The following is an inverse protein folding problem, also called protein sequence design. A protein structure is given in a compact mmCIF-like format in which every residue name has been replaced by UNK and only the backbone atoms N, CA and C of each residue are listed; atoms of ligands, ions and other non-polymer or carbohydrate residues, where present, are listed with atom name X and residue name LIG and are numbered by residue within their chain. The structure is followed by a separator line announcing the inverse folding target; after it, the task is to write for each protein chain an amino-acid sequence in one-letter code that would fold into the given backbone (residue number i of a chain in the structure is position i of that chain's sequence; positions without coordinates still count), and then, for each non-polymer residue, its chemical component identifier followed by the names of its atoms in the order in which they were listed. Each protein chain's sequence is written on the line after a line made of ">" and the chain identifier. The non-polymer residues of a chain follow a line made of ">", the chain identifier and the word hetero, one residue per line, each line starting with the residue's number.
data_IF_134869292164
#
_entry.id   IF_134869292164
#
_cell.length_a   1.000
_cell.length_b   1.000
_cell.length_c   1.000
_cell.angle_alpha   90.00
_cell.angle_beta   90.00
_cell.angle_gamma   90.00
#
_symmetry.space_group_name_H-M   'P 1'
#
loop_
_entity.id
_entity.type
_entity.pdbx_description
1 polymer ?
#
# COMPACT_ATOMS: atom_id res chain seq x y z
N UNK A 1 14.56 43.06 15.32
CA UNK A 1 13.26 42.51 16.69
C UNK A 1 13.08 41.53 16.56
N UNK A 2 13.20 40.41 17.19
CA UNK A 2 12.75 38.74 16.84
C UNK A 2 12.60 37.95 18.22
N UNK A 3 11.12 38.00 18.27
CA UNK A 3 10.47 37.55 19.80
C UNK A 3 11.05 36.56 19.75
N UNK A 4 11.54 35.64 20.66
CA UNK A 4 11.74 33.46 20.44
C UNK A 4 10.24 33.76 21.27
N UNK A 5 9.46 32.70 21.05
CA UNK A 5 8.29 32.27 22.22
C UNK A 5 8.41 30.86 22.57
N UNK A 6 9.30 31.29 23.78
CA UNK A 6 9.62 30.01 24.37
C UNK A 6 8.16 29.22 25.31
N UNK A 7 8.08 28.14 25.02
CA UNK A 7 6.95 27.26 25.90
C UNK A 7 7.58 26.37 26.75
N UNK A 8 7.31 26.13 28.24
CA UNK A 8 7.52 26.22 28.85
C UNK A 8 6.63 25.11 29.50
N UNK A 9 7.49 24.03 28.94
CA UNK A 9 6.59 22.86 29.80
C UNK A 9 7.08 22.56 30.98
N UNK A 10 6.24 22.63 32.07
CA UNK A 10 6.20 21.99 33.42
C UNK A 10 6.05 21.08 33.79
N UNK A 11 6.97 19.78 33.87
CA UNK A 11 7.06 18.49 34.42
C UNK A 11 6.67 18.76 35.92
N UNK A 12 5.86 18.26 36.41
CA UNK A 12 6.08 17.34 38.12
C UNK A 12 6.48 16.37 37.78
N UNK A 13 7.51 15.81 38.52
CA UNK A 13 7.95 14.33 38.81
C UNK A 13 7.72 14.47 40.08
N UNK A 14 7.27 12.74 40.65
CA UNK A 14 6.89 12.60 41.44
C UNK A 14 7.58 11.58 42.11
N UNK A 15 8.65 11.82 43.30
CA UNK A 15 9.88 10.28 43.65
C UNK A 15 9.23 10.12 44.85
N UNK A 16 9.24 8.58 44.58
CA UNK A 16 8.62 8.11 46.02
C UNK A 16 10.00 8.07 47.00
N UNK A 17 9.34 8.49 47.88
CA UNK A 17 10.11 9.19 49.41
C UNK A 17 10.36 10.66 49.69
N UNK A 18 8.97 11.35 49.76
CA UNK A 18 8.98 12.17 50.68
C UNK A 18 9.79 13.39 51.30
N UNK A 19 10.20 13.84 50.16
CA UNK A 19 11.08 15.46 50.86
C UNK A 19 10.56 16.42 49.65
N UNK A 20 10.19 17.18 50.12
CA UNK A 20 9.86 18.64 49.13
C UNK A 20 11.42 19.40 49.25
N UNK A 21 11.63 19.97 47.76
CA UNK A 21 12.70 20.86 48.07
C UNK A 21 11.91 21.85 47.58
N UNK A 22 12.34 23.10 48.44
CA UNK A 22 12.21 24.48 47.64
C UNK A 22 13.58 25.18 47.23
N UNK A 23 12.82 25.96 46.01
CA UNK A 23 14.51 26.23 44.89
C UNK A 23 14.61 27.77 45.60
N UNK A 24 16.01 27.79 46.27
CA UNK A 24 16.67 29.34 46.77
C UNK A 24 17.02 29.76 45.62
N UNK A 25 17.09 31.39 45.99
CA UNK A 25 17.27 31.89 45.36
C UNK A 25 18.76 32.54 44.96
N UNK A 26 19.18 32.07 43.82
CA UNK A 26 21.10 32.27 43.47
C UNK A 26 20.89 32.76 42.08
N UNK A 27 21.27 33.72 42.07
CA UNK A 27 22.04 33.84 40.50
C UNK A 27 23.67 33.78 40.36
N UNK A 28 23.68 33.25 38.98
CA UNK A 28 25.14 33.12 38.83
C UNK A 28 25.25 33.51 37.34
N UNK A 29 26.38 33.91 37.01
CA UNK A 29 26.35 34.86 35.73
C UNK A 29 26.83 33.78 34.32
N UNK A 30 26.50 34.11 33.52
CA UNK A 30 26.91 33.06 32.02
C UNK A 30 27.97 33.35 31.60
N UNK A 31 29.05 32.68 31.31
CA UNK A 31 30.44 32.64 30.83
C UNK A 31 30.40 31.46 30.41
N UNK A 32 30.38 31.12 28.85
CA UNK A 32 30.43 30.02 27.83
C UNK A 32 31.03 28.96 27.92
N UNK A 33 30.71 27.99 27.75
CA UNK A 33 31.04 26.22 27.70
C UNK A 33 30.44 25.66 27.61
N UNK A 34 30.09 25.20 26.88
CA UNK A 34 29.44 23.25 26.27
C UNK A 34 30.06 22.22 27.02
N UNK A 35 29.75 22.31 28.38
CA UNK A 35 29.57 21.06 28.77
C UNK A 35 28.69 19.77 28.60
N UNK A 36 28.37 19.44 27.97
CA UNK A 36 27.54 18.03 28.05
C UNK A 36 27.76 17.13 28.99
N UNK A 37 27.08 16.95 29.82
CA UNK A 37 26.49 15.83 30.97
C UNK A 37 26.19 14.04 30.75
N UNK A 38 27.23 13.73 30.86
CA UNK A 38 26.95 12.46 30.43
C UNK A 38 25.88 11.52 31.81
N UNK A 39 24.74 11.66 31.40
CA UNK A 39 23.89 10.86 32.62
C UNK A 39 24.11 9.38 32.61
N UNK A 40 24.73 8.34 32.74
CA UNK A 40 24.25 7.13 32.71
C UNK A 40 23.36 6.56 33.21
N UNK A 41 22.47 6.18 32.75
CA UNK A 41 21.14 6.09 33.28
C UNK A 41 21.76 4.16 32.72
N UNK A 42 21.74 3.64 34.24
CA UNK A 42 21.16 1.69 34.40
C UNK A 42 19.74 1.63 34.70
N UNK A 43 19.25 1.34 33.34
CA UNK A 43 18.73 0.48 33.55
C UNK A 43 18.02 -0.24 32.60
N UNK A 44 18.05 -1.30 32.55
CA UNK A 44 17.17 -2.52 31.73
C UNK A 44 17.50 -2.39 30.42
N UNK A 45 18.19 -2.30 29.37
CA UNK A 45 18.40 -2.34 27.79
C UNK A 45 19.34 -2.77 27.35
N UNK A 46 19.78 -4.63 28.36
CA UNK A 46 20.93 -4.99 27.80
C UNK A 46 20.09 -6.17 26.14
N UNK A 47 19.29 -6.15 25.68
CA UNK A 47 18.99 -6.97 24.87
C UNK A 47 19.29 -6.34 23.49
N UNK A 48 19.41 -5.23 23.46
CA UNK A 48 19.97 -4.55 22.00
C UNK A 48 21.55 -5.18 21.70
N UNK A 49 21.96 -5.11 22.46
CA UNK A 49 23.67 -5.38 22.12
C UNK A 49 23.54 -7.01 21.40
N UNK A 50 22.92 -7.69 20.82
CA UNK A 50 23.32 -8.73 20.35
C UNK A 50 23.03 -8.92 18.46
N UNK A 51 22.57 -7.61 18.21
CA UNK A 51 22.89 -7.26 16.92
C UNK A 51 23.31 -7.08 15.91
N UNK A 52 24.20 -7.03 14.74
CA UNK A 52 25.13 -6.32 13.99
C UNK A 52 24.36 -5.70 13.57
N UNK A 53 24.47 -4.12 13.95
CA UNK A 53 23.87 -3.52 13.46
C UNK A 53 24.89 -2.60 12.44
N UNK A 54 24.73 -2.85 11.16
CA UNK A 54 25.64 -1.75 10.01
C UNK A 54 25.64 -0.39 9.66
N UNK A 55 24.57 -0.19 10.32
CA UNK A 55 24.44 1.78 10.21
C UNK A 55 23.59 2.21 11.58
N UNK A 56 24.39 3.71 11.96
CA UNK A 56 23.84 4.62 12.65
C UNK A 56 22.98 4.94 12.36
N UNK A 57 21.68 4.02 12.13
CA UNK A 57 20.09 4.78 11.99
C UNK A 57 19.73 5.41 13.33
N UNK A 58 19.03 6.47 13.20
CA UNK A 58 17.90 7.06 13.99
C UNK A 58 17.54 6.88 14.64
N UNK A 59 17.37 5.29 15.10
CA UNK A 59 16.42 4.56 15.75
C UNK A 59 16.78 4.30 17.46
N UNK A 60 17.67 5.19 17.17
CA UNK A 60 18.20 4.90 19.11
C UNK A 60 17.93 6.31 20.10
N UNK A 61 17.04 6.99 19.91
CA UNK A 61 16.24 8.40 21.02
C UNK A 61 14.90 8.00 20.87
N UNK A 62 13.93 7.26 20.85
CA UNK A 62 12.96 7.43 21.38
C UNK A 62 12.51 6.15 21.86
N UNK A 63 11.87 5.87 22.93
CA UNK A 63 10.98 5.21 24.19
C UNK A 63 9.95 4.68 23.19
N UNK A 64 9.67 3.33 22.93
CA UNK A 64 7.80 3.31 22.84
C UNK A 64 7.41 3.90 24.17
N UNK A 65 5.95 4.50 23.79
CA UNK A 65 5.36 5.02 25.25
C UNK A 65 4.30 4.91 24.60
N UNK A 66 3.12 4.48 25.37
CA UNK A 66 1.56 4.16 25.30
C UNK A 66 0.72 4.33 26.47
N UNK A 67 -0.21 4.61 26.49
CA UNK A 67 -1.19 4.76 27.74
C UNK A 67 -2.30 3.46 27.59
N UNK A 68 -2.10 3.24 26.73
CA UNK A 68 -3.05 1.76 25.95
C UNK A 68 -2.23 0.39 26.26
N UNK A 69 -2.45 0.21 28.00
CA UNK A 69 -1.63 -1.23 28.47
C UNK A 69 -1.78 -2.73 27.12
N UNK A 70 -2.89 -2.32 26.06
CA UNK A 70 -2.82 -3.73 25.16
C UNK A 70 -1.65 -3.63 24.35
N UNK A 71 -0.91 -2.30 24.04
CA UNK A 71 0.14 -2.05 23.10
C UNK A 71 1.07 -3.07 24.01
N UNK A 72 1.08 -2.88 24.96
CA UNK A 72 2.93 -3.24 25.40
C UNK A 72 3.13 -4.43 25.28
N UNK A 73 2.63 -5.93 25.56
CA UNK A 73 2.80 -7.44 24.62
C UNK A 73 2.90 -7.13 23.41
N UNK A 74 2.05 -6.17 22.92
CA UNK A 74 2.54 -6.66 21.31
C UNK A 74 3.58 -5.82 20.37
N UNK A 75 4.10 -4.72 21.22
CA UNK A 75 5.38 -3.91 21.03
C UNK A 75 6.53 -4.80 21.33
N UNK A 76 6.37 -5.73 22.69
CA UNK A 76 7.53 -7.06 23.20
C UNK A 76 8.03 -7.78 21.86
N UNK A 77 6.46 -8.37 20.89
CA UNK A 77 6.37 -9.44 20.51
C UNK A 77 7.13 -8.69 18.68
N UNK A 78 6.52 -7.45 18.27
CA UNK A 78 7.09 -6.56 17.04
C UNK A 78 8.61 -6.58 17.52
N UNK A 79 8.85 -6.27 19.13
CA UNK A 79 10.61 -5.85 18.92
C UNK A 79 11.39 -7.44 18.69
N UNK A 80 11.04 -8.78 19.38
CA UNK A 80 11.05 -9.75 19.17
C UNK A 80 10.86 -10.90 17.76
N UNK A 81 10.40 -9.87 17.22
CA UNK A 81 10.11 -10.62 15.92
C UNK A 81 9.13 -11.73 15.27
N UNK A 82 8.54 -11.70 16.80
CA UNK A 82 7.11 -12.59 16.73
C UNK A 82 6.11 -12.45 16.12
N UNK A 83 5.36 -13.22 15.21
CA UNK A 83 3.73 -13.34 14.58
C UNK A 83 3.10 -12.52 15.69
N UNK A 84 2.13 -12.16 14.92
CA UNK A 84 0.93 -10.84 15.79
C UNK A 84 -0.56 -11.87 15.32
N UNK A 85 -1.09 -12.61 16.64
CA UNK A 85 -2.09 -13.04 16.19
C UNK A 85 -3.68 -12.30 16.14
N UNK A 86 -4.44 -13.08 15.49
CA UNK A 86 -5.96 -12.24 15.35
C UNK A 86 -6.36 -10.92 16.63
N UNK A 87 -5.70 -11.59 18.18
CA UNK A 87 -6.29 -10.94 18.88
C UNK A 87 -5.31 -9.75 19.25
N UNK A 88 -4.16 -9.61 18.78
CA UNK A 88 -3.18 -8.89 18.76
C UNK A 88 -3.39 -7.88 17.52
N UNK A 89 -3.80 -8.46 16.44
CA UNK A 89 -4.42 -7.36 15.01
C UNK A 89 -5.56 -6.34 15.97
N UNK A 90 -7.07 -6.96 16.09
CA UNK A 90 -7.79 -6.71 16.81
C UNK A 90 -7.53 -5.41 17.47
N UNK A 91 -6.49 -5.51 18.41
CA UNK A 91 -6.31 -4.72 19.34
C UNK A 91 -5.89 -3.24 18.74
N UNK A 92 -4.96 -3.72 18.13
CA UNK A 92 -4.34 -2.64 17.03
C UNK A 92 -5.34 -1.79 16.58
N UNK A 93 -6.14 -2.52 15.71
CA UNK A 93 -7.44 -1.80 15.77
C UNK A 93 -8.12 -0.95 16.11
N UNK A 94 -8.53 -1.52 17.37
CA UNK A 94 -9.22 -1.21 18.54
C UNK A 94 -8.60 0.03 19.12
N UNK A 95 -7.24 0.54 19.01
CA UNK A 95 -6.53 1.34 19.83
C UNK A 95 -6.36 2.86 18.73
N UNK A 96 -6.82 3.44 20.43
CA UNK A 96 -7.20 4.77 20.35
C UNK A 96 -5.48 5.15 20.29
N UNK A 97 -4.35 4.87 20.49
CA UNK A 97 -3.07 5.65 20.06
C UNK A 97 -2.42 5.46 18.66
N UNK A 98 -2.64 6.14 18.21
CA UNK A 98 -2.01 5.49 16.62
C UNK A 98 -0.65 5.94 16.77
N UNK A 99 -0.46 7.14 17.34
CA UNK A 99 1.75 7.13 17.41
C UNK A 99 2.07 6.27 18.04
N UNK A 100 1.79 5.59 18.66
CA UNK A 100 2.36 4.03 19.25
C UNK A 100 1.78 2.86 18.18
N UNK A 101 0.73 2.42 17.91
CA UNK A 101 0.74 1.65 16.06
C UNK A 101 1.51 1.96 15.32
N UNK A 102 2.02 3.70 15.12
CA UNK A 102 2.70 3.70 13.80
C UNK A 102 3.70 3.38 14.39
N UNK A 103 4.07 3.99 15.54
CA UNK A 103 6.00 3.41 15.63
C UNK A 103 6.37 2.37 15.31
N UNK A 104 5.27 1.43 16.17
CA UNK A 104 6.20 0.07 16.10
C UNK A 104 5.99 -0.33 14.36
N UNK A 105 4.46 -0.24 13.43
CA UNK A 105 4.72 -0.10 12.03
C UNK A 105 6.50 0.43 11.35
N UNK A 106 6.74 1.30 11.69
CA UNK A 106 7.56 2.10 11.56
C UNK A 106 9.00 1.46 11.66
N UNK A 107 9.04 0.98 12.88
CA UNK A 107 10.25 -0.05 13.59
C UNK A 107 10.32 -1.15 12.25
N UNK A 108 9.10 -1.69 12.21
CA UNK A 108 9.25 -3.31 11.23
C UNK A 108 10.03 -2.16 9.77
N UNK A 109 9.20 -2.09 9.07
CA UNK A 109 9.48 -0.92 8.09
C UNK A 109 10.73 -0.55 8.00
N UNK A 110 11.68 0.17 9.25
CA UNK A 110 12.66 0.42 8.94
C UNK A 110 13.53 -0.68 8.92
N UNK A 111 13.52 -1.55 10.20
CA UNK A 111 14.23 -2.84 9.65
C UNK A 111 14.16 -3.61 8.48
N UNK A 112 13.21 -3.19 7.75
CA UNK A 112 13.47 -3.99 6.48
C UNK A 112 13.96 -3.95 5.23
N UNK A 113 13.80 -1.93 5.49
CA UNK A 113 14.16 -1.39 3.87
C UNK A 113 14.89 0.10 4.44
N UNK A 114 15.05 -0.15 5.56
CA UNK A 114 16.18 1.42 6.22
C UNK A 114 15.49 2.46 5.52
N UNK A 115 16.19 3.56 5.46
CA UNK A 115 15.67 4.85 4.97
C UNK A 115 15.38 4.66 3.27
N UNK A 116 15.15 3.30 2.12
CA UNK A 116 14.69 3.70 1.09
C UNK A 116 13.34 3.12 1.33
N UNK A 117 12.44 4.46 0.31
CA UNK A 117 11.48 4.05 -0.25
C UNK A 117 10.85 4.15 -1.62
N UNK A 118 10.16 2.98 -1.87
CA UNK A 118 10.22 2.68 -3.49
C UNK A 118 8.95 3.63 -4.13
N UNK A 119 9.45 3.67 -5.45
CA UNK A 119 8.02 4.40 -6.71
C UNK A 119 8.69 4.00 -7.81
N UNK A 120 7.43 3.94 -8.63
CA UNK A 120 7.73 3.54 -9.91
C UNK A 120 7.42 4.50 -11.20
N UNK A 121 7.47 4.50 -12.46
CA UNK A 121 7.25 4.99 -13.51
C UNK A 121 5.93 3.82 -14.33
N UNK A 122 4.73 4.38 -13.54
CA UNK A 122 3.67 3.76 -14.40
C UNK A 122 2.76 4.51 -15.46
N UNK A 123 1.82 3.68 -15.97
CA UNK A 123 0.52 4.30 -16.83
C UNK A 123 -0.44 2.71 -17.01
N UNK A 124 -1.42 3.97 -16.85
CA UNK A 124 -3.22 3.08 -16.45
C UNK A 124 -3.12 2.97 -17.67
N UNK A 125 -4.00 1.91 -18.39
CA UNK A 125 -4.93 1.84 -19.53
C UNK A 125 -5.83 0.71 -18.69
N UNK A 126 -7.03 1.18 -19.19
CA UNK A 126 -8.61 0.72 -18.83
C UNK A 126 -8.93 0.75 -20.44
N UNK A 127 -8.98 -0.66 -20.89
CA UNK A 127 -10.08 -0.80 -22.31
C UNK A 127 -10.98 -0.93 -22.51
N UNK A 128 -11.63 -1.18 -21.19
CA UNK A 128 -13.14 -1.26 -21.33
C UNK A 128 -13.93 -1.05 -19.46
N UNK A 129 -14.58 0.58 -19.82
CA UNK A 129 -15.81 0.61 -18.92
C UNK A 129 -16.79 -0.06 -18.33
N UNK A 130 -17.40 -1.35 -19.90
CA UNK A 130 -18.47 -1.91 -19.87
C UNK A 130 -18.33 -2.98 -18.79
N UNK A 131 -19.08 -3.40 -18.30
CA UNK A 131 -18.93 -4.24 -16.89
C UNK A 131 -20.75 -4.96 -16.39
N UNK A 132 -20.80 -5.80 -16.33
CA UNK A 132 -21.53 -7.33 -16.27
C UNK A 132 -21.81 -7.21 -14.26
N UNK A 133 -20.63 -7.04 -13.51
CA UNK A 133 -21.02 -7.21 -12.18
C UNK A 133 -21.82 -6.19 -11.48
N UNK A 134 -22.36 -4.32 -11.69
CA UNK A 134 -22.71 -3.70 -11.18
C UNK A 134 -22.53 -3.75 -9.89
N UNK A 135 -21.53 -3.51 -9.62
CA UNK A 135 -21.18 -3.71 -7.71
C UNK A 135 -21.13 -2.06 -7.90
N UNK A 136 -21.49 -2.45 -6.31
CA UNK A 136 -22.39 -0.96 -5.56
C UNK A 136 -21.08 -0.20 -4.89
N UNK A 137 -20.14 -0.60 -4.93
CA UNK A 137 -18.84 0.54 -4.77
C UNK A 137 -18.35 1.14 -5.72
N UNK A 138 -18.69 0.87 -6.84
CA UNK A 138 -17.80 1.03 -8.20
C UNK A 138 -18.29 1.92 -9.11
N UNK A 139 -17.81 3.52 -9.07
CA UNK A 139 -18.61 4.32 -10.04
C UNK A 139 -17.79 4.60 -11.67
N UNK A 140 -16.97 3.44 -11.87
CA UNK A 140 -16.36 3.81 -13.24
C UNK A 140 -17.06 2.68 -14.14
N UNK A 141 -17.88 1.25 -13.80
CA UNK A 141 -18.40 0.13 -14.39
C UNK A 141 -19.72 0.91 -15.00
N UNK A 142 -20.25 0.45 -16.42
CA UNK A 142 -21.25 1.18 -17.16
C UNK A 142 -22.14 -0.10 -17.49
N UNK A 143 -23.27 0.05 -17.63
CA UNK A 143 -23.82 -1.25 -18.30
C UNK A 143 -23.60 -0.76 -19.99
N UNK A 144 -22.99 -1.93 -21.04
CA UNK A 144 -23.24 -1.76 -21.93
C UNK A 144 -24.18 -0.85 -22.71
N UNK A 145 -24.35 0.20 -23.65
CA UNK A 145 -25.35 0.73 -24.87
C UNK A 145 -25.56 1.97 -24.11
N UNK A 146 -25.08 2.38 -22.19
CA UNK A 146 -25.42 3.88 -21.78
C UNK A 146 -24.28 4.40 -21.66
N UNK A 147 -24.86 6.11 -21.35
CA UNK A 147 -24.02 7.20 -21.91
C UNK A 147 -22.99 6.73 -20.73
N UNK A 148 -21.65 7.46 -21.19
CA UNK A 148 -20.29 7.08 -20.70
C UNK A 148 -19.78 5.69 -21.07
N UNK A 149 -20.18 4.74 -22.12
CA UNK A 149 -19.93 3.47 -21.68
C UNK A 149 -18.79 3.43 -22.85
N UNK A 150 -17.66 2.86 -22.97
CA UNK A 150 -16.96 2.99 -23.96
C UNK A 150 -16.27 1.33 -24.05
N UNK A 151 -15.55 1.17 -24.81
CA UNK A 151 -14.50 0.16 -25.39
C UNK A 151 -13.64 0.48 -26.82
N UNK A 152 -12.21 0.53 -26.16
CA UNK A 152 -11.34 0.68 -26.81
C UNK A 152 -11.06 -0.39 -28.01
N UNK A 153 -11.08 0.01 -29.13
CA UNK A 153 -10.60 -0.88 -30.29
C UNK A 153 -9.29 -1.49 -29.95
N UNK A 154 -8.49 -2.16 -30.16
CA UNK A 154 -6.80 -2.67 -30.23
C UNK A 154 -5.88 -1.19 -30.03
N UNK A 155 -6.09 -0.77 -31.80
CA UNK A 155 -4.89 0.16 -32.40
C UNK A 155 -5.58 1.55 -31.01
N UNK A 156 -6.98 1.83 -30.52
CA UNK A 156 -7.09 3.04 -29.54
C UNK A 156 -5.90 2.39 -28.32
N UNK A 157 -6.04 1.61 -27.40
CA UNK A 157 -5.13 0.63 -26.95
C UNK A 157 -3.85 1.19 -27.22
N UNK A 158 -3.43 1.06 -28.03
CA UNK A 158 -2.20 0.71 -28.38
C UNK A 158 -1.41 2.64 -28.53
N UNK A 159 -2.68 3.02 -29.19
CA UNK A 159 -2.00 4.95 -29.28
C UNK A 159 -2.08 5.18 -27.89
N UNK A 160 -3.03 5.03 -27.05
CA UNK A 160 -3.17 5.76 -25.62
C UNK A 160 -1.90 5.12 -25.01
N UNK A 161 -1.00 3.64 -25.07
CA UNK A 161 0.59 3.49 -24.93
C UNK A 161 1.31 4.50 -25.05
N UNK A 162 0.92 4.58 -26.02
CA UNK A 162 1.98 5.01 -27.08
C UNK A 162 2.37 6.79 -26.12
N UNK A 163 1.14 7.44 -26.27
CA UNK A 163 0.59 8.51 -25.93
C UNK A 163 2.04 9.46 -24.85
N UNK A 164 1.62 8.39 -23.91
CA UNK A 164 2.77 8.94 -22.34
C UNK A 164 3.71 7.98 -22.47
N UNK A 165 4.13 7.43 -23.39
CA UNK A 165 5.41 6.32 -23.42
C UNK A 165 6.18 7.45 -23.86
N UNK A 166 7.33 7.00 -22.27
CA UNK A 166 8.90 7.39 -22.34
C UNK A 166 9.27 6.47 -22.07
N UNK A 167 10.74 6.38 -22.92
CA UNK A 167 11.66 5.84 -21.92
C UNK A 167 12.17 5.24 -20.60
N UNK A 168 11.24 6.19 -19.79
CA UNK A 168 10.89 5.93 -18.59
C UNK A 168 9.70 4.85 -18.12
N UNK A 169 9.04 4.74 -18.73
CA UNK A 169 7.93 3.24 -18.12
C UNK A 169 8.19 2.37 -18.00
N UNK A 170 7.96 1.90 -17.03
CA UNK A 170 8.34 0.33 -16.47
C UNK A 170 6.88 -0.19 -16.43
N UNK A 171 5.95 0.09 -16.26
CA UNK A 171 4.87 -0.95 -16.12
C UNK A 171 3.69 0.09 -16.52
N UNK A 172 3.02 -1.31 -17.79
CA UNK A 172 1.46 -1.01 -17.98
C UNK A 172 0.48 -1.32 -16.38
N UNK A 173 -0.19 -0.80 -16.01
CA UNK A 173 -1.12 -1.37 -15.24
C UNK A 173 -2.73 -1.38 -16.42
N UNK A 174 -2.87 -3.15 -16.33
CA UNK A 174 -4.29 -2.92 -17.08
C UNK A 174 -5.17 -3.53 -16.28
N UNK A 175 -6.30 -3.02 -16.50
CA UNK A 175 -7.79 -3.16 -15.31
C UNK A 175 -9.14 -2.46 -16.53
N UNK A 176 -9.81 -3.66 -16.60
CA UNK A 176 -10.90 -2.83 -16.77
C UNK A 176 -12.46 -3.71 -16.59
N UNK A 177 -13.87 -3.16 -16.68
CA UNK A 177 -14.98 -3.96 -16.59
C UNK A 177 -14.80 -5.11 -17.21
N UNK A 178 -15.74 -5.99 -16.87
CA UNK A 178 -16.25 -7.40 -17.51
C UNK A 178 -17.33 -7.18 -18.15
N UNK A 179 -16.92 -6.93 -19.59
CA UNK A 179 -17.07 -6.94 -20.41
C UNK A 179 -17.95 -8.31 -21.42
N UNK A 180 -19.20 -7.92 -21.55
CA UNK A 180 -20.14 -9.14 -21.76
C UNK A 180 -19.74 -10.18 -23.13
N UNK A 181 -19.47 -8.92 -24.55
CA UNK A 181 -19.20 -9.47 -25.39
C UNK A 181 -17.77 -9.54 -26.34
N UNK A 182 -16.82 -8.89 -25.56
CA UNK A 182 -15.49 -9.05 -25.88
C UNK A 182 -14.67 -10.72 -25.75
N UNK A 183 -14.39 -10.92 -26.72
CA UNK A 183 -13.81 -12.20 -26.49
C UNK A 183 -12.74 -12.27 -26.24
N UNK A 184 -12.43 -13.49 -25.63
CA UNK A 184 -11.33 -13.76 -24.48
C UNK A 184 -9.71 -13.32 -25.34
N UNK A 185 -9.76 -13.71 -26.83
CA UNK A 185 -9.28 -13.29 -28.30
C UNK A 185 -8.31 -12.02 -27.72
N UNK A 186 -9.46 -10.93 -27.94
CA UNK A 186 -9.10 -9.25 -27.66
C UNK A 186 -8.26 -9.23 -26.06
N UNK A 187 -8.47 -9.75 -25.11
CA UNK A 187 -7.18 -9.71 -24.43
C UNK A 187 -5.99 -10.31 -24.58
N UNK A 188 -5.52 -11.36 -25.01
CA UNK A 188 -4.55 -11.69 -26.03
C UNK A 188 -3.73 -11.11 -26.91
N UNK A 189 -4.72 -10.69 -27.69
CA UNK A 189 -3.96 -9.66 -28.65
C UNK A 189 -3.84 -8.03 -28.05
N UNK A 190 -4.62 -7.47 -27.28
CA UNK A 190 -3.82 -6.51 -26.50
C UNK A 190 -2.53 -6.50 -25.69
N UNK A 191 -2.80 -7.65 -24.90
CA UNK A 191 -1.05 -7.75 -24.39
C UNK A 191 -0.28 -8.56 -25.35
N UNK A 192 -0.09 -9.25 -26.29
CA UNK A 192 0.65 -9.34 -27.36
C UNK A 192 1.18 -8.09 -28.18
N UNK A 193 0.03 -7.61 -28.32
CA UNK A 193 0.59 -6.22 -29.14
C UNK A 193 1.09 -5.05 -28.17
N UNK A 194 1.10 -4.83 -27.39
CA UNK A 194 2.09 -4.09 -26.35
C UNK A 194 3.26 -4.78 -26.18
N UNK A 195 3.26 -6.00 -25.83
CA UNK A 195 4.55 -6.43 -26.15
C UNK A 195 5.58 -6.54 -27.32
N UNK A 196 5.01 -6.69 -28.15
CA UNK A 196 5.69 -6.49 -29.86
C UNK A 196 6.12 -4.87 -29.93
N UNK A 197 5.32 -4.06 -29.40
CA UNK A 197 5.16 -2.41 -29.22
C UNK A 197 6.19 -1.94 -28.42
N UNK A 198 6.13 -2.17 -27.41
CA UNK A 198 6.93 -2.22 -26.34
C UNK A 198 7.63 -3.18 -25.18
N UNK A 199 8.50 -4.26 -25.73
CA UNK A 199 8.77 -5.46 -25.36
C UNK A 199 9.75 -5.10 -23.69
N UNK A 200 10.19 -3.92 -23.51
CA UNK A 200 10.97 -3.68 -22.43
C UNK A 200 9.66 -3.36 -20.93
N UNK A 201 8.59 -3.20 -21.33
CA UNK A 201 7.32 -2.39 -20.66
C UNK A 201 6.89 -3.67 -19.85
N UNK A 202 7.27 -3.63 -18.51
CA UNK A 202 6.51 -4.89 -17.59
C UNK A 202 4.39 -4.79 -18.10
N UNK A 203 3.64 -5.88 -18.55
CA UNK A 203 2.13 -5.69 -18.25
C UNK A 203 1.96 -6.39 -17.03
N UNK A 204 1.27 -5.27 -16.25
CA UNK A 204 0.59 -5.99 -15.22
C UNK A 204 -1.16 -6.03 -15.00
N UNK A 205 -1.22 -7.14 -15.71
CA UNK A 205 -2.93 -6.93 -15.68
C UNK A 205 -3.84 -7.68 -15.48
N UNK A 206 -4.90 -7.51 -15.51
CA UNK A 206 -6.20 -7.84 -15.06
C UNK A 206 -6.37 -8.69 -13.88
N UNK A 207 -7.12 -8.57 -13.13
CA UNK A 207 -7.23 -8.88 -11.47
C UNK A 207 -7.93 -10.25 -11.52
N UNK A 208 -7.89 -11.01 -10.50
CA UNK A 208 -8.56 -12.17 -9.79
C UNK A 208 -9.56 -12.39 -10.65
N UNK A 209 -10.28 -11.32 -10.79
CA UNK A 209 -11.75 -11.22 -10.53
C UNK A 209 -12.21 -11.18 -12.60
N UNK A 210 -11.35 -10.37 -13.24
CA UNK A 210 -11.21 -10.60 -14.84
C UNK A 210 -10.67 -12.01 -15.11
N UNK A 211 -10.05 -12.40 -14.29
CA UNK A 211 -9.51 -13.84 -14.87
C UNK A 211 -10.30 -15.18 -14.55
N UNK A 212 -11.08 -15.09 -13.80
CA UNK A 212 -12.07 -15.61 -13.50
C UNK A 212 -13.06 -15.62 -14.24
N UNK A 213 -13.42 -14.60 -14.39
CA UNK A 213 -14.87 -14.38 -15.64
C UNK A 213 -14.46 -14.40 -16.66
N UNK A 214 -12.91 -14.15 -17.62
CA UNK A 214 -12.66 -14.64 -18.62
C UNK A 214 -12.38 -16.02 -18.69
N UNK A 215 -11.84 -17.07 -18.08
CA UNK A 215 -11.98 -18.25 -17.75
C UNK A 215 -13.56 -18.78 -17.78
N UNK A 216 -14.27 -18.07 -17.12
CA UNK A 216 -15.99 -18.82 -17.52
C UNK A 216 -16.42 -18.60 -18.81
N UNK A 217 -16.00 -17.23 -19.69
CA UNK A 217 -16.91 -16.80 -21.17
C UNK A 217 -15.92 -17.81 -22.06
N UNK A 218 -14.10 -18.33 -21.50
CA UNK A 218 -13.73 -19.18 -22.70
C UNK A 218 -14.12 -20.60 -22.44
N UNK A 219 -14.54 -20.79 -21.33
CA UNK A 219 -14.86 -21.98 -20.63
C UNK A 219 -13.53 -22.89 -20.77
N UNK A 220 -12.81 -22.30 -20.37
CA UNK A 220 -11.13 -22.39 -19.87
C UNK A 220 -11.15 -22.82 -18.27
N UNK A 221 -9.99 -23.51 -17.71
CA UNK A 221 -10.09 -23.60 -16.67
C UNK A 221 -9.27 -22.42 -16.27
N UNK A 222 -8.91 -21.80 -14.75
CA UNK A 222 -8.48 -20.60 -13.83
C UNK A 222 -6.98 -21.04 -15.03
N UNK A 223 -6.42 -22.11 -14.65
CA UNK A 223 -4.69 -22.34 -14.96
C UNK A 223 -4.76 -22.28 -16.39
N UNK A 224 -5.04 -22.87 -17.25
CA UNK A 224 -5.26 -22.74 -18.95
C UNK A 224 -5.45 -20.97 -19.47
N UNK A 225 -6.51 -20.40 -18.42
CA UNK A 225 -6.71 -18.88 -18.90
C UNK A 225 -5.30 -18.11 -18.85
N UNK A 226 -4.41 -18.19 -17.50
CA UNK A 226 -3.35 -17.40 -17.00
C UNK A 226 -2.09 -17.93 -17.56
N UNK A 227 -2.20 -19.22 -18.11
CA UNK A 227 -0.90 -19.45 -19.15
C UNK A 227 -1.22 -19.43 -20.22
N UNK A 228 -2.59 -18.54 -21.00
CA UNK A 228 -2.47 -18.30 -22.33
C UNK A 228 -2.53 -16.62 -22.09
N UNK A 229 -3.01 -16.37 -20.90
CA UNK A 229 -2.76 -15.13 -20.56
C UNK A 229 -1.29 -14.76 -20.29
N UNK A 230 -0.17 -15.55 -19.54
CA UNK A 230 1.14 -15.24 -19.42
C UNK A 230 1.88 -15.26 -20.63
N UNK A 231 1.66 -16.35 -21.71
CA UNK A 231 1.97 -16.39 -23.04
C UNK A 231 1.72 -15.40 -24.29
N UNK A 232 0.88 -14.88 -23.66
CA UNK A 232 0.40 -13.27 -24.44
C UNK A 232 1.33 -12.14 -23.97
N UNK A 233 1.94 -12.23 -22.97
CA UNK A 233 2.56 -11.54 -22.66
C UNK A 233 2.23 -10.72 -21.14
N UNK A 234 1.40 -11.55 -20.16
CA UNK A 234 0.89 -10.61 -18.86
C UNK A 234 2.33 -11.04 -17.62
N UNK A 235 3.01 -10.34 -17.38
CA UNK A 235 3.76 -10.81 -16.14
C UNK A 235 3.92 -10.64 -14.80
N UNK A 236 2.58 -10.06 -14.81
CA UNK A 236 2.16 -10.24 -12.75
C UNK A 236 0.76 -9.59 -13.22
N UNK A 237 -0.06 -10.01 -11.94
CA UNK A 237 -1.91 -9.33 -11.93
C UNK A 237 -1.36 -8.54 -10.76
N UNK A 238 -2.71 -7.39 -11.16
CA UNK A 238 -2.61 -6.24 -10.28
C UNK A 238 -3.39 -6.57 -8.79
N UNK A 239 -4.03 -7.39 -8.45
CA UNK A 239 -4.54 -7.81 -7.11
C UNK A 239 -6.00 -7.41 -6.67
N UNK A 240 -6.42 -6.42 -7.39
CA UNK A 240 -7.36 -6.06 -7.32
C UNK A 240 -8.45 -6.51 -7.18
N UNK A 241 -9.92 -6.43 -6.97
CA UNK A 241 -10.98 -7.16 -6.80
C UNK A 241 -11.24 -7.99 -5.58
N UNK A 242 -10.55 -8.24 -4.85
CA UNK A 242 -10.37 -8.50 -3.74
C UNK A 242 -11.06 -8.05 -2.19
N UNK A 243 -11.13 -6.73 -2.40
CA UNK A 243 -12.17 -5.55 -1.89
C UNK A 243 -11.91 -6.18 -0.20
N UNK A 244 -13.47 -6.80 0.36
CA UNK A 244 -13.06 -7.69 1.80
C UNK A 244 -13.29 -8.79 1.57
N UNK A 245 -12.94 -10.09 2.08
CA UNK A 245 -13.11 -11.56 1.89
C UNK A 245 -14.45 -11.92 2.90
N UNK A 246 -15.04 -11.45 4.01
CA UNK A 246 -15.86 -11.41 4.70
C UNK A 246 -17.53 -11.56 3.68
N UNK A 247 -18.22 -12.59 3.39
CA UNK A 247 -19.08 -13.00 2.69
C UNK A 247 -20.18 -11.93 2.68
N UNK A 248 -20.30 -11.81 4.41
CA UNK A 248 -21.64 -10.61 4.68
C UNK A 248 -21.47 -9.50 3.65
N UNK A 249 -19.94 -8.70 3.85
CA UNK A 249 -19.25 -7.70 3.57
C UNK A 249 -19.50 -7.82 1.82
N UNK A 250 -19.64 -8.85 1.06
CA UNK A 250 -19.78 -9.03 -0.32
C UNK A 250 -20.65 -8.80 -0.96
N UNK A 251 -21.69 -9.68 0.01
CA UNK A 251 -23.40 -9.56 -0.69
C UNK A 251 -23.56 -8.00 -0.85
N UNK A 252 -23.38 -6.96 0.35
CA UNK A 252 -23.42 -5.78 0.24
C UNK A 252 -23.02 -4.98 -0.88
N UNK A 253 -21.62 -5.20 -1.31
CA UNK A 253 -20.58 -3.75 -1.90
C UNK A 253 -20.54 -4.64 -3.48
N UNK A 254 -20.47 -5.76 -3.53
CA UNK A 254 -20.23 -6.60 -5.24
C UNK A 254 -20.64 -8.20 -5.36
N UNK A 255 -21.77 -8.67 -5.06
CA UNK A 255 -22.36 -9.46 -4.94
C UNK A 255 -22.05 -10.63 -6.23
N UNK A 256 -22.24 -9.73 -7.18
CA UNK A 256 -22.20 -10.54 -8.58
C UNK A 256 -20.31 -10.95 -8.84
N UNK A 257 -19.45 -10.33 -8.08
CA UNK A 257 -18.22 -10.81 -8.02
C UNK A 257 -17.84 -12.45 -7.95
N UNK A 258 -16.69 -12.93 -7.75
CA UNK A 258 -16.23 -14.41 -7.54
C UNK A 258 -16.14 -13.86 -5.73
N UNK A 259 -16.37 -15.10 -4.93
CA UNK A 259 -16.53 -15.14 -3.57
C UNK A 259 -14.89 -14.17 -3.19
N UNK A 260 -14.56 -14.36 -1.64
CA UNK A 260 -12.88 -14.69 -0.71
C UNK A 260 -11.83 -15.69 -1.41
N UNK A 261 -12.77 -16.75 -1.45
CA UNK A 261 -11.95 -18.09 -1.08
C UNK A 261 -11.49 -18.28 -2.95
N UNK A 262 -12.96 -18.25 -3.62
CA UNK A 262 -12.17 -18.00 -5.38
C UNK A 262 -11.11 -17.31 -5.50
N UNK A 263 -11.71 -15.86 -5.26
CA UNK A 263 -10.19 -14.96 -5.41
C UNK A 263 -8.76 -15.38 -4.94
N UNK A 264 -8.69 -16.04 -3.83
CA UNK A 264 -7.50 -16.72 -2.91
C UNK A 264 -7.07 -17.66 -3.75
N UNK A 265 -8.05 -18.29 -4.44
CA UNK A 265 -7.31 -19.93 -5.10
C UNK A 265 -7.18 -19.35 -6.56
N UNK A 266 -7.99 -18.49 -7.01
CA UNK A 266 -6.94 -17.54 -8.47
C UNK A 266 -5.63 -16.91 -8.20
N UNK A 267 -5.44 -16.49 -7.17
CA UNK A 267 -4.28 -16.02 -6.96
C UNK A 267 -3.28 -17.22 -6.88
N UNK A 268 -3.57 -18.01 -5.97
CA UNK A 268 -2.89 -19.28 -5.59
C UNK A 268 -2.17 -20.06 -7.05
N UNK A 269 -3.10 -20.07 -7.71
CA UNK A 269 -3.24 -20.88 -9.09
C UNK A 269 -1.90 -20.54 -9.93
N UNK A 270 -2.31 -18.72 -9.96
CA UNK A 270 -0.97 -17.74 -10.71
C UNK A 270 0.30 -17.95 -10.12
N UNK A 271 0.12 -17.66 -8.90
CA UNK A 271 1.68 -17.83 -8.31
C UNK A 271 2.28 -19.14 -8.37
N UNK A 272 1.55 -20.42 -8.49
CA UNK A 272 2.04 -21.39 -8.86
C UNK A 272 2.81 -21.74 -10.37
N UNK A 273 1.92 -20.70 -11.36
CA UNK A 273 2.60 -21.01 -12.65
C UNK A 273 3.70 -19.82 -13.06
N UNK A 274 4.08 -19.20 -11.80
CA UNK A 274 5.06 -18.41 -11.47
C UNK A 274 4.80 -17.07 -12.21
N UNK A 275 3.93 -16.63 -11.88
CA UNK A 275 2.98 -15.08 -11.97
C UNK A 275 3.12 -14.38 -10.61
N UNK A 276 3.47 -13.60 -10.41
CA UNK A 276 3.50 -12.64 -9.25
C UNK A 276 2.40 -11.65 -9.32
N UNK A 277 1.55 -11.01 -7.69
CA UNK A 277 0.74 -10.38 -8.01
C UNK A 277 0.73 -9.19 -6.66
N UNK A 278 0.21 -8.12 -6.64
CA UNK A 278 -0.10 -7.83 -5.51
C UNK A 278 -1.46 -8.08 -4.67
N UNK A 279 -1.18 -8.00 -3.49
CA UNK A 279 -2.60 -7.77 -2.47
C UNK A 279 -3.59 -7.01 -2.25
N UNK A 280 -4.93 -5.98 -2.50
CA UNK A 280 -5.39 -5.53 -1.85
C UNK A 280 -6.76 -5.93 -1.07
N UNK A 281 -6.82 -4.52 0.06
CA UNK A 281 -7.97 -4.19 0.67
C UNK A 281 -8.95 -3.10 0.57
N UNK A 282 -10.27 -2.80 0.31
CA UNK A 282 -10.83 -1.88 0.56
C UNK A 282 -11.07 -1.72 1.49
N UNK A 283 -11.39 -0.66 2.29
CA UNK A 283 -11.72 -0.22 3.70
C UNK A 283 -12.36 1.07 3.61
N UNK A 284 -12.86 1.26 5.15
CA UNK A 284 -14.15 2.56 5.01
C UNK A 284 -15.32 2.34 4.76
N UNK A 285 -16.03 0.95 4.64
CA UNK A 285 -17.38 1.23 3.68
C UNK A 285 -18.47 1.14 4.82
N UNK A 286 -18.78 -0.85 4.60
CA UNK A 286 -19.74 -1.18 5.45
C UNK A 286 -18.58 -2.68 6.82
N UNK A 287 -17.71 -2.91 6.53
CA UNK A 287 -17.04 -3.56 7.19
C UNK A 287 -16.74 -2.98 8.74
N UNK A 288 -16.15 -3.95 9.39
CA UNK A 288 -15.39 -3.96 10.56
C UNK A 288 -14.09 -4.23 10.82
N UNK A 289 -13.48 -4.15 11.84
CA UNK A 289 -12.49 -4.69 12.58
C UNK A 289 -11.84 -5.97 12.26
N UNK A 290 -12.86 -6.66 12.47
CA UNK A 290 -13.00 -8.25 12.63
C UNK A 290 -12.96 -8.63 11.45
N UNK A 291 -13.77 -8.20 10.30
CA UNK A 291 -13.54 -8.44 8.78
C UNK A 291 -12.00 -8.07 8.20
N UNK A 292 -11.47 -7.15 8.58
CA UNK A 292 -10.35 -6.66 8.59
C UNK A 292 -9.25 -7.58 8.55
N UNK A 293 -9.46 -8.01 10.05
CA UNK A 293 -8.02 -8.60 10.52
C UNK A 293 -8.37 -10.22 9.49
N UNK A 294 -9.48 -10.91 9.86
CA UNK A 294 -9.93 -12.08 8.72
C UNK A 294 -9.02 -11.79 7.13
N UNK A 295 -9.14 -10.72 6.95
CA UNK A 295 -9.20 -10.48 5.43
C UNK A 295 -7.54 -10.45 5.22
N UNK A 296 -6.35 -10.09 6.07
CA UNK A 296 -5.15 -10.08 6.06
C UNK A 296 -4.45 -11.41 6.87
N UNK A 297 -5.13 -12.42 7.68
CA UNK A 297 -4.97 -12.96 8.18
C UNK A 297 -4.92 -14.04 7.03
N UNK A 298 -6.23 -14.25 6.20
CA UNK A 298 -5.69 -15.26 4.74
C UNK A 298 -4.93 -14.84 3.45
N UNK A 299 -4.49 -12.93 3.69
CA UNK A 299 -3.58 -13.27 2.87
C UNK A 299 -2.12 -13.52 3.05
N UNK A 300 -1.93 -13.79 4.80
CA UNK A 300 -1.00 -13.85 5.24
C UNK A 300 -0.43 -15.52 4.63
N UNK A 301 -1.50 -16.41 4.96
CA UNK A 301 -1.64 -17.45 5.24
C UNK A 301 -1.05 -18.07 3.55
N UNK A 302 -1.98 -17.57 2.37
CA UNK A 302 -2.02 -17.66 1.10
C UNK A 302 0.03 -16.79 0.73
N UNK A 303 0.36 -16.26 1.38
CA UNK A 303 1.71 -16.02 0.78
C UNK A 303 2.72 -16.44 2.08
N UNK A 304 2.87 -17.35 3.04
CA UNK A 304 3.06 -18.37 3.70
C UNK A 304 3.11 -19.65 2.81
N UNK A 305 2.14 -20.11 2.22
CA UNK A 305 2.10 -21.19 1.68
C UNK A 305 2.52 -20.60 -0.03
N UNK A 306 2.49 -19.72 -1.00
CA UNK A 306 2.97 -19.35 -2.22
C UNK A 306 4.22 -18.58 -2.49
N UNK A 307 4.36 -17.50 -1.35
CA UNK A 307 5.55 -16.25 -1.83
C UNK A 307 5.13 -15.33 -2.55
N UNK A 308 3.54 -15.80 -3.05
CA UNK A 308 3.49 -14.99 -4.74
C UNK A 308 3.05 -13.69 -4.43
N UNK A 309 2.54 -12.77 -3.43
CA UNK A 309 2.59 -11.38 -3.22
C UNK A 309 3.54 -10.64 -3.08
N UNK A 310 3.45 -9.62 -4.09
CA UNK A 310 4.92 -9.05 -3.92
C UNK A 310 4.73 -7.32 -3.44
N UNK A 311 3.70 -7.02 -2.63
CA UNK A 311 2.89 -6.19 -2.05
C UNK A 311 1.33 -6.05 -1.78
N UNK A 312 1.19 -5.42 -0.31
CA UNK A 312 -0.09 -4.47 -0.31
C UNK A 312 -0.66 -3.76 -0.15
N UNK A 313 -1.85 -3.43 -0.40
CA UNK A 313 -2.26 -2.09 -1.00
C UNK A 313 -3.76 -1.81 0.00
N UNK A 314 -3.39 -1.21 0.67
CA UNK A 314 -5.05 -0.78 1.67
C UNK A 314 -5.40 0.27 0.71
N UNK A 315 -6.83 0.42 -0.06
CA UNK A 315 -7.03 1.10 -0.94
C UNK A 315 -8.58 1.72 0.20
N UNK A 316 -8.84 3.07 0.48
CA UNK A 316 -9.79 3.72 0.64
C UNK A 316 -10.63 3.82 -0.18
N UNK A 317 -11.82 3.71 0.59
CA UNK A 317 -13.05 3.72 -0.23
C UNK A 317 -13.29 5.22 -0.50
N UNK A 318 -14.42 5.43 -1.68
CA UNK A 318 -14.27 6.43 -2.35
C UNK A 318 -15.91 6.69 -2.83
N UNK A 319 -17.06 6.41 -1.29
CA UNK A 319 -18.44 6.73 -1.96
C UNK A 319 -19.20 7.64 -3.05
N UNK A 320 -17.98 8.92 -3.53
CA UNK A 320 -19.14 9.46 -4.29
C UNK A 320 -19.26 9.00 -5.28
N UNK A 321 -20.76 9.43 -6.38
CA UNK A 321 -21.31 8.48 -7.22
C UNK A 321 -21.34 7.48 -7.60
N UNK A 322 -21.31 6.45 -6.22
CA UNK A 322 -21.98 5.49 -6.06
C UNK A 322 -22.98 5.13 -5.20
N UNK A 323 -23.71 3.71 -5.42
CA UNK A 323 -24.86 3.43 -4.82
C UNK A 323 -24.80 3.89 -3.11
N UNK A 324 -23.06 3.49 -3.05
CA UNK A 324 -22.79 3.76 -1.20
C UNK A 324 -22.66 5.17 -1.20
N UNK A 325 -22.69 6.26 -1.77
CA UNK A 325 -22.68 7.94 -1.23
C UNK A 325 -23.13 8.56 -0.44
N UNK A 326 -23.79 7.57 0.13
CA UNK A 326 -24.61 7.70 1.80
C UNK A 326 -23.72 7.70 3.39
N UNK A 327 -22.53 6.83 2.68
CA UNK A 327 -21.20 6.45 3.42
C UNK A 327 -20.27 7.60 3.99
N UNK A 328 -19.93 7.85 4.53
CA UNK A 328 -18.78 8.53 5.16
C UNK A 328 -17.68 8.47 4.53
N UNK A 329 -16.64 9.71 3.78
CA UNK A 329 -15.43 9.44 3.48
C UNK A 329 -14.09 8.71 4.69
N UNK A 330 -13.29 7.66 4.33
CA UNK A 330 -12.27 7.53 4.95
C UNK A 330 -11.36 9.04 6.03
N UNK A 331 -11.19 8.67 7.05
CA UNK A 331 -10.21 9.73 7.67
C UNK A 331 -8.62 9.35 7.49
N UNK A 332 -7.88 10.59 7.79
CA UNK A 332 -6.56 10.29 7.95
C UNK A 332 -6.13 9.15 9.47
N UNK A 333 -6.69 9.52 9.80
CA UNK A 333 -6.51 8.36 11.11
C UNK A 333 -7.13 6.87 10.76
N UNK A 334 -7.82 6.54 10.05
CA UNK A 334 -7.97 4.97 9.44
C UNK A 334 -6.70 4.56 8.30
N UNK A 335 -6.71 5.70 7.52
CA UNK A 335 -5.73 5.46 7.01
C UNK A 335 -4.30 5.17 7.04
N UNK A 336 -3.75 6.10 8.38
CA UNK A 336 -3.23 5.42 8.86
C UNK A 336 -3.41 4.32 10.01
N UNK A 337 -4.09 3.98 10.27
CA UNK A 337 -4.05 2.53 10.82
C UNK A 337 -4.09 1.43 9.84
N UNK A 338 -5.01 1.14 8.80
CA UNK A 338 -4.87 0.55 8.01
C UNK A 338 -3.47 0.09 7.06
N UNK A 339 -2.66 1.17 6.90
CA UNK A 339 -1.11 0.83 6.47
C UNK A 339 -0.37 0.56 7.68
N UNK A 340 -0.27 0.83 9.20
CA UNK A 340 0.51 0.47 9.90
C UNK A 340 -0.10 -1.29 10.61
N UNK A 341 -1.17 -1.49 10.46
CA UNK A 341 -1.50 -3.08 10.84
C UNK A 341 -1.36 -3.64 9.74
N UNK A 342 -1.69 -3.36 8.79
CA UNK A 342 -1.12 -3.54 7.37
C UNK A 342 0.33 -4.46 7.64
N UNK A 343 1.24 -3.44 7.81
CA UNK A 343 2.48 -3.68 8.13
C UNK A 343 2.92 -4.89 9.43
N UNK A 344 2.36 -4.60 10.54
CA UNK A 344 2.59 -5.30 11.52
C UNK A 344 2.62 -6.62 11.29
N UNK A 345 0.55 -7.15 10.63
CA UNK A 345 0.12 -8.60 10.79
C UNK A 345 1.01 -9.32 9.76
N UNK A 346 1.21 -8.37 8.59
CA UNK A 346 1.17 -9.05 7.31
C UNK A 346 3.07 -9.32 7.14
N UNK A 347 3.80 -9.83 8.52
CA UNK A 347 5.33 -10.15 8.29
C UNK A 347 5.96 -10.90 7.38
N UNK A 348 5.04 -11.69 6.43
CA UNK A 348 5.39 -12.03 5.15
C UNK A 348 5.72 -11.29 4.04
N UNK A 349 5.05 -10.25 4.22
CA UNK A 349 5.17 -9.02 2.91
C UNK A 349 5.85 -8.27 2.62
N UNK A 350 6.68 -8.39 1.76
CA UNK A 350 8.11 -7.75 1.61
C UNK A 350 7.79 -5.96 1.48
N UNK A 351 6.77 -5.96 1.06
CA UNK A 351 6.42 -4.06 0.77
C UNK A 351 4.62 -4.03 1.51
N UNK A 352 4.89 -2.79 1.88
CA UNK A 352 3.06 -1.89 1.69
C UNK A 352 3.34 -0.73 1.10
N UNK A 353 2.36 -0.53 0.34
CA UNK A 353 1.95 0.25 -0.51
C UNK A 353 1.33 1.35 -0.24
N UNK A 354 1.64 2.93 0.11
CA UNK A 354 0.59 3.72 0.02
C UNK A 354 -0.11 4.26 -1.04
N UNK A 355 -1.32 4.01 -1.58
CA UNK A 355 -1.49 4.04 -3.25
C UNK A 355 -1.86 6.26 -3.28
N UNK A 356 -1.32 7.16 -3.48
CA UNK A 356 -1.25 8.47 -2.93
C UNK A 356 -2.84 9.13 -3.98
N UNK A 357 -2.91 8.20 -5.02
CA UNK A 357 -4.59 8.66 -5.52
C UNK A 357 -5.41 8.47 -4.60
N UNK A 358 -5.62 7.41 -3.75
CA UNK A 358 -6.73 7.23 -2.90
C UNK A 358 -6.80 8.19 -1.55
N UNK A 359 -5.45 7.84 -0.98
CA UNK A 359 -5.30 8.27 0.40
C UNK A 359 -4.99 10.23 0.16
N UNK A 360 -4.76 10.69 -0.93
CA UNK A 360 -3.94 11.91 -1.51
C UNK A 360 -2.37 11.68 -1.56
N UNK A 361 -1.72 12.89 -2.09
CA UNK A 361 -0.09 12.95 -1.86
C UNK A 361 0.70 12.98 -0.45
N UNK A 362 -0.33 13.81 0.49
CA UNK A 362 0.09 14.44 1.41
C UNK A 362 -0.21 13.37 2.74
N UNK A 363 -1.61 12.08 2.42
CA UNK A 363 -1.29 11.27 3.64
C UNK A 363 -0.56 10.12 2.85
N UNK A 364 0.04 9.90 1.92
CA UNK A 364 0.90 8.59 1.25
C UNK A 364 2.35 9.63 1.69
N UNK A 365 2.55 10.99 1.82
CA UNK A 365 3.81 11.15 2.55
C UNK A 365 4.02 10.47 4.08
N UNK A 366 3.15 11.21 4.92
CA UNK A 366 2.81 10.55 6.29
C UNK A 366 3.32 9.39 6.58
N UNK A 367 2.40 8.20 5.45
CA UNK A 367 2.39 6.85 6.02
C UNK A 367 3.78 6.22 5.88
N UNK A 368 4.75 7.14 5.16
CA UNK A 368 5.76 6.54 4.98
C UNK A 368 6.63 6.31 6.42
N UNK A 369 5.95 6.93 7.47
CA UNK A 369 6.49 7.34 8.90
C UNK A 369 5.41 6.19 9.47
N UNK A 370 4.60 5.61 9.12
CA UNK A 370 3.66 4.56 9.72
C UNK A 370 3.45 3.04 9.01
N UNK A 371 4.59 3.06 8.74
CA UNK A 371 4.70 1.20 7.89
C UNK A 371 4.55 0.77 6.46
N UNK A 372 4.37 2.70 5.63
CA UNK A 372 4.69 2.34 4.36
C UNK A 372 5.83 2.41 3.67
N UNK A 373 6.68 1.56 2.76
CA UNK A 373 7.71 1.62 2.29
C UNK A 373 8.00 2.01 0.92
N UNK A 374 6.20 2.33 -0.13
CA UNK A 374 6.06 2.50 -1.43
C UNK A 374 5.21 3.43 -1.53
N UNK A 375 5.30 4.51 -2.20
CA UNK A 375 4.39 5.24 -2.85
C UNK A 375 3.43 5.18 -4.11
N UNK A 376 3.87 4.01 -4.41
CA UNK A 376 3.15 3.54 -5.36
C UNK A 376 4.08 4.53 -7.16
N UNK A 377 3.46 4.68 -8.28
CA UNK A 377 4.16 5.55 -9.02
C UNK A 377 3.67 6.90 -9.65
N UNK A 378 3.85 6.69 -10.99
CA UNK A 378 3.45 7.97 -11.75
C UNK A 378 1.96 8.15 -12.21
N UNK A 379 1.45 7.00 -11.70
CA UNK A 379 0.08 6.55 -12.03
C UNK A 379 -0.72 7.75 -13.12
N UNK A 380 -0.35 7.72 -14.79
CA UNK A 380 -0.53 8.65 -15.65
C UNK A 380 -1.94 7.94 -15.95
N UNK A 381 -3.44 8.82 -16.09
CA UNK A 381 -4.51 8.42 -16.52
C UNK A 381 -5.47 7.55 -15.70
N UNK A 382 -4.97 7.44 -14.58
CA UNK A 382 -6.10 7.10 -13.43
C UNK A 382 -7.54 7.27 -13.81
N UNK A 383 -8.61 6.46 -14.03
CA UNK A 383 -9.71 6.57 -14.27
C UNK A 383 -10.66 6.08 -13.28
N UNK A 384 -10.48 4.76 -12.78
CA UNK A 384 -11.51 4.12 -11.82
C UNK A 384 -11.87 5.51 -10.54
N UNK A 385 -10.96 5.62 -9.96
CA UNK A 385 -10.99 6.49 -8.71
C UNK A 385 -11.44 7.84 -8.93
N UNK A 386 -10.91 8.44 -9.78
CA UNK A 386 -11.59 9.94 -10.41
C UNK A 386 -13.39 9.40 -10.85
N UNK A 387 -13.61 8.75 -11.38
CA UNK A 387 -15.08 8.64 -11.40
C UNK A 387 -16.04 8.40 -10.18
N UNK A 388 -14.77 8.18 -9.16
CA UNK A 388 -15.68 7.81 -8.14
C UNK A 388 -15.31 9.16 -6.78
N UNK A 389 -15.43 10.60 -7.54
CA UNK A 389 -14.58 11.44 -6.68
C UNK A 389 -13.62 11.41 -6.52
N UNK A 390 -12.50 11.48 -6.61
CA UNK A 390 -11.29 11.30 -6.32
C UNK A 390 -10.50 12.84 -6.95
N UNK A 391 -10.21 13.54 -6.05
CA UNK A 391 -9.84 14.65 -6.64
C UNK A 391 -8.17 15.14 -6.49
N UNK A 392 -7.48 13.80 -6.58
CA UNK A 392 -6.29 13.92 -6.60
C UNK A 392 -5.99 14.23 -8.40
N UNK A 393 -4.34 14.88 -8.35
CA UNK A 393 -3.98 14.74 -9.90
C UNK A 393 -4.33 13.54 -11.09
N UNK A 394 -4.32 13.12 -11.94
CA UNK A 394 -4.53 12.34 -12.93
C UNK A 394 -2.94 11.86 -13.42
N UNK A 395 -2.11 12.39 -12.52
CA UNK A 395 -0.90 11.77 -12.64
C UNK A 395 0.14 12.63 -11.75
N UNK A 396 1.07 11.64 -10.99
CA UNK A 396 2.30 12.62 -10.07
C UNK A 396 3.62 12.78 -11.15
N UNK A 397 4.60 13.70 -11.54
CA UNK A 397 6.16 13.31 -11.96
C UNK A 397 6.82 12.88 -11.16
N UNK A 398 7.79 12.05 -12.20
CA UNK A 398 9.13 11.40 -10.95
C UNK A 398 9.43 12.49 -9.84
N UNK A 399 9.80 13.58 -10.49
CA UNK A 399 10.39 14.88 -9.38
C UNK A 399 9.72 15.16 -8.27
N UNK A 400 8.18 14.48 -8.36
CA UNK A 400 7.43 14.92 -7.38
C UNK A 400 7.40 14.11 -6.07
N UNK A 401 7.49 12.80 -6.99
CA UNK A 401 7.71 11.64 -5.69
C UNK A 401 8.95 11.42 -5.36
N UNK A 402 9.75 12.02 -5.60
CA UNK A 402 11.08 12.09 -5.31
C UNK A 402 11.65 13.12 -4.04
N UNK A 403 10.65 14.21 -4.38
CA UNK A 403 10.55 15.37 -3.28
C UNK A 403 10.23 15.16 -2.38
N UNK A 404 8.85 14.55 -2.29
CA UNK A 404 7.93 13.88 -1.00
C UNK A 404 8.49 12.88 -0.75
N UNK A 405 9.14 11.91 -1.13
CA UNK A 405 10.10 10.87 -0.09
C UNK A 405 10.91 11.62 0.54
N UNK A 406 11.94 12.49 -0.16
CA UNK A 406 13.20 12.81 0.69
C UNK A 406 12.49 14.29 1.61
N UNK A 407 11.44 14.53 1.69
CA UNK A 407 11.02 15.51 2.47
C UNK A 407 9.88 14.71 3.59
N UNK A 408 9.87 13.27 3.69
CA UNK A 408 9.69 12.70 4.43
C UNK A 408 11.27 12.34 5.42
N UNK A 409 12.15 12.64 5.27
CA UNK A 409 13.01 11.96 5.56
C UNK A 409 13.59 10.92 5.19
N UNK A 410 13.03 9.76 4.09
CA UNK A 410 13.83 8.70 3.77
C UNK A 410 14.29 9.03 1.82
N UNK A 411 15.11 8.07 1.42
CA UNK A 411 15.62 7.96 0.42
C UNK A 411 14.79 7.46 -0.74
N UNK A 412 14.55 8.15 -1.97
CA UNK A 412 13.76 7.55 -2.89
C UNK A 412 14.38 6.78 -3.83
N UNK A 413 13.70 5.49 -4.21
CA UNK A 413 14.39 4.42 -4.59
C UNK A 413 13.54 4.17 -6.39
N UNK A 414 13.68 4.41 -7.17
CA UNK A 414 12.83 4.38 -7.96
C UNK A 414 13.12 2.31 -8.31
N UNK A 415 12.18 1.70 -8.87
CA UNK A 415 11.75 0.59 -8.74
C UNK A 415 11.05 -0.11 -9.96
N UNK A 416 11.25 -0.96 -10.63
CA UNK A 416 10.48 -1.80 -11.37
C UNK A 416 9.41 -2.55 -11.06
N UNK A 417 8.38 -3.49 -12.06
CA UNK A 417 7.38 -3.60 -11.13
C UNK A 417 7.50 -4.87 -10.34
N UNK A 418 8.51 -5.44 -10.26
CA UNK A 418 9.47 -6.90 -9.63
C UNK A 418 10.35 -6.18 -8.29
N UNK A 419 10.28 -5.12 -8.21
CA UNK A 419 11.19 -4.06 -7.31
C UNK A 419 12.20 -4.21 -7.44
N UNK A 420 13.10 -4.33 -8.70
CA UNK A 420 13.84 -4.43 -8.86
C UNK A 420 14.46 -2.67 -9.50
N UNK A 421 15.69 -2.53 -8.83
CA UNK A 421 16.01 -1.38 -8.61
C UNK A 421 16.20 -0.33 -10.06
N UNK A 422 16.14 0.83 -10.58
CA UNK A 422 16.19 1.23 -11.90
C UNK A 422 17.22 2.32 -11.72
N UNK A 423 17.80 2.19 -12.54
CA UNK A 423 19.23 3.45 -12.54
C UNK A 423 18.90 4.23 -13.64
N UNK A 424 19.08 5.23 -13.81
CA UNK A 424 18.83 6.72 -14.62
C UNK A 424 19.91 7.25 -15.09
N UNK A 425 20.33 6.97 -16.60
CA UNK A 425 21.57 7.73 -16.47
C UNK A 425 20.89 8.76 -17.70
N UNK A 426 22.09 9.81 -18.12
CA UNK A 426 21.23 11.05 -18.62
C UNK A 426 20.67 9.77 -20.46
N UNK A 427 21.52 9.11 -21.04
CA UNK A 427 21.23 7.96 -22.04
C UNK A 427 20.49 6.79 -21.96
N UNK A 428 20.43 6.32 -20.68
CA UNK A 428 20.43 4.76 -20.78
C UNK A 428 18.93 4.39 -19.29
N UNK A 429 18.12 3.70 -19.51
CA UNK A 429 17.69 3.07 -18.43
C UNK A 429 18.14 1.76 -17.68
N UNK A 430 18.68 1.54 -16.65
CA UNK A 430 19.16 0.03 -16.23
C UNK A 430 18.32 -0.55 -15.09
N UNK A 431 18.11 -1.67 -15.29
CA UNK A 431 17.21 -2.19 -14.07
C UNK A 431 18.05 -3.20 -13.29
N UNK A 432 18.21 -3.56 -12.26
CA UNK A 432 19.05 -4.53 -11.92
C UNK A 432 18.64 -6.16 -11.75
N UNK A 433 19.69 -6.66 -12.02
CA UNK A 433 19.23 -8.15 -12.33
C UNK A 433 19.16 -8.95 -10.91
#
# INVERSE_FOLDING_TARGET
>A
MRRAICFMFRCRYTLAGGREFKPGRGGFPLRGGTRCWNYEFQTGCDIIKKMPVTHPSHLQTHCFQTDDRRLQPIHEKVIGGERLSADDALALYRSGDILAVGWMANFVRERMHGDKTYFNVNRHINPTNVCVAACRLCAFGRKKDTPGAYTMALEEAFETAASGYTEAVTEFHIVGGLHPDLPFQYFLDLCSGLKQRFPQVHLKAFTMVEVAYLSKRAKLSIRETLEQLKASGVDSLPGGGAEIFADRVRHIICDHKIDGDQWLDTARIAHQIGLKSNATMLYGHVENDEDRVDHLLKLRALQDETGGFQTFIPLAFHPDNTPLQHLPKTTGMLDMKQISVGRLVLDNFPHIKSYWQMVSAKMAQISLRFGADDMDGTVIEEKIYHDAGATTPQGMRREELERLIRAAGREPIERDTLYRQVTRTETSVTVAV
#
